data_IF_459721996090
#
_entry.id   IF_459721996090
#
_cell.length_a   1.000
_cell.length_b   1.000
_cell.length_c   1.000
_cell.angle_alpha   90.00
_cell.angle_beta   90.00
_cell.angle_gamma   90.00
#
_symmetry.space_group_name_H-M   'P 1'
#
loop_
_entity.id
_entity.type
_entity.pdbx_description
1 polymer ?
#
# COMPACT_ATOMS: atom_id res chain seq x y z
N UNK A 1 -4.94 -18.47 -1.67
CA UNK A 1 -6.27 -19.09 -1.49
C UNK A 1 -7.20 -19.15 -0.48
N UNK A 2 -6.83 -20.25 1.27
CA UNK A 2 -7.53 -20.28 1.74
C UNK A 2 -8.38 -18.49 2.38
N UNK A 3 -7.59 -17.73 2.66
CA UNK A 3 -8.07 -16.81 3.65
C UNK A 3 -8.79 -15.96 2.72
N UNK A 4 -9.05 -15.33 1.89
CA UNK A 4 -9.71 -14.79 1.04
C UNK A 4 -11.41 -15.71 0.69
N UNK A 5 -11.00 -17.06 0.68
CA UNK A 5 -12.39 -17.94 0.89
C UNK A 5 -13.01 -17.99 1.79
N UNK A 6 -13.45 -17.53 2.88
CA UNK A 6 -13.86 -17.70 4.40
C UNK A 6 -13.96 -15.98 4.78
N UNK A 7 -14.16 -14.91 4.31
CA UNK A 7 -14.76 -13.70 4.36
C UNK A 7 -15.21 -12.86 3.69
N UNK A 8 -16.28 -12.50 3.32
CA UNK A 8 -17.49 -11.49 2.69
C UNK A 8 -16.64 -10.67 2.20
N UNK A 9 -16.43 -9.92 1.11
CA UNK A 9 -15.02 -8.64 0.72
C UNK A 9 -16.48 -7.64 0.40
N UNK A 10 -17.30 -8.01 0.42
CA UNK A 10 -18.30 -6.54 0.57
C UNK A 10 -18.48 -6.07 1.98
N UNK A 11 -17.90 -6.78 2.76
CA UNK A 11 -17.88 -6.37 4.31
C UNK A 11 -16.55 -5.64 4.92
N UNK A 12 -15.82 -5.84 3.96
CA UNK A 12 -14.32 -5.42 4.05
C UNK A 12 -14.07 -3.96 3.47
N UNK A 13 -14.26 -2.92 3.91
CA UNK A 13 -13.59 -1.90 3.73
C UNK A 13 -12.54 -1.45 3.11
N UNK A 14 -11.45 -1.52 3.79
CA UNK A 14 -10.24 -1.30 2.59
C UNK A 14 -9.17 -2.67 3.89
N UNK A 15 -8.15 -3.10 3.03
CA UNK A 15 -7.31 -3.63 3.64
C UNK A 15 -5.90 -2.58 3.20
N UNK A 16 -4.93 -2.67 4.41
CA UNK A 16 -3.89 -2.26 4.61
C UNK A 16 -2.52 -3.16 4.72
N UNK A 17 -2.11 -3.51 3.47
CA UNK A 17 -0.66 -4.20 3.63
C UNK A 17 0.31 -3.66 3.90
N UNK A 18 1.39 -4.22 5.00
CA UNK A 18 2.15 -3.57 5.37
C UNK A 18 3.38 -4.18 5.23
N UNK A 19 4.77 -3.58 4.36
CA UNK A 19 5.66 -4.64 3.96
C UNK A 19 6.82 -3.49 3.86
N UNK A 20 8.22 -4.43 4.17
CA UNK A 20 9.28 -3.80 3.76
C UNK A 20 9.13 -2.65 4.19
N UNK A 21 8.48 -1.97 5.46
CA UNK A 21 9.23 -1.09 6.00
C UNK A 21 10.89 -1.04 6.83
N UNK A 22 11.78 0.15 6.95
CA UNK A 22 12.05 0.13 7.53
C UNK A 22 13.23 0.82 7.43
N UNK A 23 13.82 0.91 5.69
CA UNK A 23 14.44 1.79 4.99
C UNK A 23 14.02 3.12 4.17
N UNK A 24 14.33 4.16 3.91
CA UNK A 24 13.96 5.37 3.05
C UNK A 24 14.23 4.44 1.51
N UNK A 25 12.63 4.94 0.94
CA UNK A 25 12.75 4.98 -0.25
C UNK A 25 13.53 6.14 -1.17
N UNK A 26 14.01 5.25 -2.65
CA UNK A 26 14.79 6.36 -3.83
C UNK A 26 14.45 7.56 -3.48
N UNK A 27 13.20 7.96 -3.38
CA UNK A 27 12.40 9.07 -3.32
C UNK A 27 12.89 9.97 -2.17
N UNK A 28 13.52 9.33 -1.22
CA UNK A 28 13.67 10.25 0.55
C UNK A 28 13.36 10.09 1.63
N UNK A 29 13.76 9.80 2.39
CA UNK A 29 13.30 9.47 3.90
C UNK A 29 11.77 10.62 4.28
N UNK A 30 11.12 9.85 4.59
CA UNK A 30 9.67 9.82 4.76
C UNK A 30 8.76 9.81 3.62
N UNK A 31 8.85 8.84 3.28
CA UNK A 31 8.10 8.78 2.09
C UNK A 31 7.88 6.74 2.13
N UNK A 32 6.41 6.67 1.47
CA UNK A 32 6.16 5.28 1.39
C UNK A 32 5.42 5.13 0.07
N UNK A 33 6.22 3.99 -0.80
CA UNK A 33 5.15 3.87 -2.32
C UNK A 33 4.20 2.62 -1.70
N UNK A 34 2.99 2.72 -2.64
CA UNK A 34 1.77 2.38 -2.13
C UNK A 34 1.46 1.25 -4.20
N UNK A 35 1.50 0.20 -3.98
CA UNK A 35 1.48 -0.49 -5.49
C UNK A 35 -0.26 -0.65 -5.63
N UNK A 36 -0.51 -0.21 -7.27
CA UNK A 36 -1.55 -0.04 -7.75
C UNK A 36 -1.97 1.27 -7.37
N UNK A 37 -1.87 2.35 -6.86
CA UNK A 37 -2.33 3.61 -6.38
C UNK A 37 -3.21 3.77 -7.34
N UNK A 38 -3.51 3.69 -8.62
CA UNK A 38 -4.35 3.93 -9.75
C UNK A 38 -5.77 2.90 -9.42
N UNK A 39 -5.89 1.86 -8.82
CA UNK A 39 -6.37 0.99 -8.58
C UNK A 39 -7.98 1.40 -8.17
N UNK A 40 -7.80 2.28 -6.84
CA UNK A 40 -8.74 2.67 -5.82
C UNK A 40 -8.54 3.86 -5.69
N UNK A 41 -9.19 5.14 -4.83
CA UNK A 41 -8.77 5.92 -4.25
C UNK A 41 -8.17 6.10 -2.66
N UNK A 42 -7.17 4.53 -2.82
CA UNK A 42 -7.13 4.20 -1.32
C UNK A 42 -5.53 5.21 -1.23
N UNK A 43 -4.95 4.99 -2.21
CA UNK A 43 -3.46 5.87 -2.34
C UNK A 43 -3.59 7.06 -2.22
N UNK A 44 -4.91 7.75 -3.05
CA UNK A 44 -5.42 9.61 -2.83
C UNK A 44 -5.43 9.93 -1.14
N UNK A 45 -6.52 8.91 -0.74
CA UNK A 45 -6.87 9.23 0.04
C UNK A 45 -5.66 9.30 1.72
N UNK A 46 -5.11 8.65 1.55
CA UNK A 46 -3.37 8.04 2.04
C UNK A 46 -2.87 9.18 2.01
N UNK A 47 -2.56 9.62 0.94
CA UNK A 47 -1.51 10.76 0.17
C UNK A 47 -2.38 12.41 0.87
N UNK A 48 -3.45 12.51 1.06
CA UNK A 48 -4.06 13.60 1.29
C UNK A 48 -4.48 13.99 3.07
N UNK A 49 -3.70 12.60 3.68
CA UNK A 49 -4.04 12.88 5.25
C UNK A 49 -3.05 13.17 6.00
N UNK A 50 -1.82 13.61 5.28
CA UNK A 50 -0.43 13.79 5.45
C UNK A 50 -0.02 14.75 4.87
N UNK A 51 -1.00 15.87 3.97
CA UNK A 51 -0.55 16.82 3.79
C UNK A 51 -0.04 18.12 4.54
N UNK A 52 -0.47 18.00 5.99
CA UNK A 52 -0.12 18.91 6.42
C UNK A 52 1.59 18.26 7.13
N UNK A 53 1.83 17.59 7.00
CA UNK A 53 3.14 16.76 7.53
C UNK A 53 4.41 16.59 6.24
N UNK A 54 5.18 16.26 6.88
CA UNK A 54 6.41 16.36 5.74
C UNK A 54 6.53 14.89 5.56
N UNK A 55 5.65 13.90 5.30
CA UNK A 55 5.45 12.87 4.90
C UNK A 55 4.92 12.53 3.71
N UNK A 56 5.13 11.79 2.79
CA UNK A 56 4.85 11.84 1.28
C UNK A 56 4.36 10.25 0.94
N UNK A 57 3.21 9.72 0.65
CA UNK A 57 2.70 8.69 0.02
C UNK A 57 2.32 8.72 -1.50
N UNK A 58 3.22 7.90 -2.31
CA UNK A 58 3.05 8.15 -3.98
C UNK A 58 2.98 6.62 -4.58
N UNK A 59 2.74 6.69 -5.70
CA UNK A 59 2.70 5.18 -6.34
C UNK A 59 4.16 4.35 -6.30
N UNK A 60 4.03 3.22 -6.57
CA UNK A 60 4.98 2.20 -6.42
C UNK A 60 6.03 2.74 -7.56
N UNK A 61 6.81 2.98 -7.35
CA UNK A 61 8.20 3.69 -9.07
C UNK A 61 8.49 1.53 -9.34
N UNK A 62 8.37 0.80 -8.74
CA UNK A 62 8.47 -0.22 -9.76
C UNK A 62 7.54 -1.26 -10.38
N UNK A 63 7.03 -0.54 -11.56
CA UNK A 63 5.79 -0.94 -12.07
C UNK A 63 5.99 -2.41 -12.71
N UNK A 64 7.58 -2.62 -13.41
CA UNK A 64 7.94 -4.01 -14.56
C UNK A 64 8.29 -5.32 -13.41
N UNK A 65 7.73 -4.69 -11.85
CA UNK A 65 7.63 -6.14 -11.23
C UNK A 65 6.52 -6.26 -10.72
N UNK A 66 5.37 -6.10 -11.21
CA UNK A 66 4.37 -6.43 -10.94
C UNK A 66 3.82 -6.83 -9.34
N UNK A 67 4.43 -5.64 -8.60
CA UNK A 67 4.10 -5.88 -7.22
C UNK A 67 2.82 -5.90 -6.69
N UNK A 68 2.08 -5.02 -7.21
CA UNK A 68 0.29 -5.15 -6.54
C UNK A 68 -0.53 -6.33 -6.71
N UNK A 69 0.20 -7.15 -7.79
CA UNK A 69 -0.40 -8.75 -8.09
C UNK A 69 0.31 -9.87 -7.02
N UNK A 70 1.79 -9.34 -6.40
CA UNK A 70 3.20 -10.50 -6.23
C UNK A 70 2.46 -10.79 -4.34
N UNK A 71 1.70 -9.90 -3.43
CA UNK A 71 2.29 -9.73 -2.69
C UNK A 71 0.62 -10.01 -1.74
N UNK A 72 0.20 -10.00 -0.57
CA UNK A 72 -0.38 -10.55 0.61
C UNK A 72 -2.03 -9.80 0.25
N UNK A 73 -1.91 -8.16 -0.75
CA UNK A 73 -2.88 -7.81 -0.72
C UNK A 73 -3.99 -7.96 -2.08
N UNK A 74 -2.77 -8.96 -3.39
CA UNK A 74 -3.80 -9.58 -4.42
C UNK A 74 -5.02 -10.05 -4.44
N UNK A 75 -4.98 -11.54 -3.24
CA UNK A 75 -6.37 -12.02 -3.04
C UNK A 75 -7.15 -11.31 -2.67
N UNK A 76 -7.33 -10.27 -1.95
CA UNK A 76 -8.98 -9.09 -1.92
C UNK A 76 -8.89 -8.35 -2.86
N UNK A 77 -7.74 -7.72 -3.62
CA UNK A 77 -8.05 -6.86 -4.70
C UNK A 77 -8.65 -7.80 -5.64
N UNK A 78 -8.30 -9.01 -6.08
CA UNK A 78 -9.11 -9.71 -7.32
C UNK A 78 -10.52 -9.38 -6.61
N UNK A 79 -10.96 -9.72 -5.66
CA UNK A 79 -12.49 -9.62 -5.15
C UNK A 79 -13.07 -8.21 -4.88
N UNK A 80 -12.30 -6.96 -5.48
CA UNK A 80 -12.69 -6.06 -5.23
C UNK A 80 -12.54 -4.72 -3.92
N UNK A 81 -11.86 -5.22 -3.28
CA UNK A 81 -11.35 -5.27 -1.83
C UNK A 81 -10.23 -3.99 -2.11
N UNK A 82 -10.60 -2.50 -1.59
CA UNK A 82 -9.40 -1.78 -1.68
C UNK A 82 -7.68 -2.25 -0.94
N UNK A 83 -7.52 -3.13 -1.23
CA UNK A 83 -6.51 -3.67 -0.92
C UNK A 83 -5.38 -3.54 -1.74
N UNK A 84 -4.37 -2.78 -0.63
CA UNK A 84 -2.97 -2.32 -1.36
C UNK A 84 -1.49 -1.99 -0.39
N UNK A 85 -0.82 -2.53 -1.07
CA UNK A 85 0.97 -2.55 -0.15
C UNK A 85 1.49 -1.16 0.16
N UNK A 86 1.54 -1.10 1.32
CA UNK A 86 2.64 0.02 1.42
C UNK A 86 3.40 0.06 1.68
N UNK A 87 4.72 0.46 1.57
CA UNK A 87 6.08 0.32 1.41
C UNK A 87 7.52 0.80 1.71
N UNK A 88 8.55 0.99 2.18
CA UNK A 88 9.81 2.42 1.57
C UNK A 88 10.86 1.42 1.51
N UNK A 89 10.85 0.25 1.41
CA UNK A 89 12.16 -0.29 0.78
C UNK A 89 12.49 0.23 -0.68
N UNK A 90 13.78 0.44 -0.70
CA UNK A 90 14.17 0.67 -2.46
C UNK A 90 15.08 -0.45 -2.94
N UNK A 91 14.00 -1.22 -3.50
CA UNK A 91 14.37 -3.07 -4.19
C UNK A 91 15.66 -2.55 -5.11
N UNK A 92 15.62 -2.07 -5.60
CA UNK A 92 16.48 -1.55 -6.90
C UNK A 92 18.10 -1.17 -6.07
N UNK A 93 18.02 -0.75 -4.93
CA UNK A 93 19.39 -0.16 -4.51
C UNK A 93 19.56 -0.32 -3.17
N UNK A 94 18.53 -1.66 -2.36
CA UNK A 94 19.19 -1.93 -1.33
C UNK A 94 19.94 -3.10 -0.89
N UNK A 95 20.92 -3.15 -0.63
CA UNK A 95 21.80 -4.36 -0.49
C UNK A 95 21.51 -5.27 0.11
N UNK A 96 20.71 -4.95 1.75
CA UNK A 96 20.27 -6.12 2.24
C UNK A 96 18.86 -6.77 1.80
N UNK A 97 18.22 -6.41 0.66
CA UNK A 97 16.96 -7.31 0.22
C UNK A 97 17.34 -8.74 -0.12
N UNK A 98 16.11 -9.46 0.49
CA UNK A 98 16.32 -10.64 0.37
C UNK A 98 17.94 -11.22 0.68
N UNK A 99 18.52 -10.53 1.65
CA UNK A 99 19.67 -11.20 2.47
C UNK A 99 19.78 -11.42 3.47
N UNK A 100 20.26 -12.94 4.62
CA UNK A 100 20.69 -12.38 5.73
C UNK A 100 20.94 -11.16 6.83
N UNK A 101 21.48 -10.53 5.78
CA UNK A 101 21.70 -8.79 6.63
C UNK A 101 20.86 -8.14 6.86
N UNK A 102 19.11 -8.76 6.25
CA UNK A 102 18.12 -7.75 6.87
C UNK A 102 17.87 -7.95 8.08
N UNK A 103 18.33 -7.08 8.92
CA UNK A 103 18.70 -6.99 10.47
C UNK A 103 18.29 -5.45 10.84
N UNK A 104 18.05 -5.79 12.23
CA UNK A 104 17.49 -4.87 13.20
C UNK A 104 18.58 -3.28 13.04
N UNK A 105 19.76 -3.63 12.80
CA UNK A 105 20.72 -2.67 12.56
C UNK A 105 20.64 -2.07 11.11
N UNK A 106 20.27 -2.41 10.06
CA UNK A 106 20.00 -1.74 9.11
C UNK A 106 18.51 -0.75 8.78
N UNK A 107 17.80 -0.87 9.94
CA UNK A 107 16.73 0.32 9.69
C UNK A 107 17.04 1.61 10.38
N UNK A 108 16.14 2.26 9.27
CA UNK A 108 16.15 3.63 9.77
C UNK A 108 15.28 4.06 11.02
N UNK A 109 15.26 4.42 12.08
CA UNK A 109 14.41 4.12 13.19
C UNK A 109 13.59 5.38 13.26
N UNK A 110 14.05 6.60 13.15
CA UNK A 110 13.22 7.80 12.57
C UNK A 110 12.23 7.48 11.70
N UNK A 111 12.83 7.40 10.26
CA UNK A 111 12.31 6.93 9.06
C UNK A 111 10.97 6.09 9.34
N UNK A 112 10.96 5.08 9.83
CA UNK A 112 10.58 3.84 10.55
C UNK A 112 8.91 4.59 11.37
N UNK A 113 9.39 5.18 12.25
CA UNK A 113 8.34 5.95 13.35
C UNK A 113 7.42 6.41 12.62
N UNK A 114 7.78 7.78 11.85
CA UNK A 114 7.68 8.47 11.07
C UNK A 114 6.42 7.65 9.65
N UNK A 115 7.06 6.56 9.02
CA UNK A 115 5.79 5.77 8.24
C UNK A 115 5.07 5.25 8.69
N UNK A 116 5.22 4.58 10.73
CA UNK A 116 3.78 4.07 10.83
C UNK A 116 2.63 5.10 11.43
N UNK A 117 3.41 6.35 12.08
CA UNK A 117 2.66 7.25 12.44
C UNK A 117 1.86 8.01 11.47
N UNK A 118 2.47 7.87 10.29
CA UNK A 118 2.04 8.73 8.90
C UNK A 118 0.76 7.45 8.20
N UNK A 119 0.67 6.11 8.22
CA UNK A 119 -0.04 5.01 7.69
C UNK A 119 -1.14 5.33 9.13
N UNK A 120 -1.36 5.60 10.07
CA UNK A 120 -1.74 5.21 11.51
C UNK A 120 -2.84 6.69 10.86
N UNK A 121 -2.08 7.55 11.04
CA UNK A 121 -3.10 9.29 10.56
C UNK A 121 -3.99 8.81 9.43
N UNK A 122 -3.35 8.30 8.23
CA UNK A 122 -4.17 7.76 7.26
C UNK A 122 -5.02 6.98 7.45
N UNK A 123 -4.64 5.83 8.13
CA UNK A 123 -6.11 4.67 8.50
C UNK A 123 -7.06 5.54 8.99
N UNK A 124 -7.03 6.50 10.47
CA UNK A 124 -7.97 7.06 10.80
C UNK A 124 -8.82 7.32 10.02
N UNK A 125 -8.93 8.35 8.67
CA UNK A 125 -9.65 8.91 7.95
C UNK A 125 -10.70 7.76 7.61
N UNK A 126 -10.06 6.58 6.89
CA UNK A 126 -10.99 5.35 6.61
C UNK A 126 -11.47 4.64 7.71
N UNK A 127 -10.84 4.86 8.90
CA UNK A 127 -11.57 3.73 10.16
C UNK A 127 -12.96 4.71 10.41
N UNK A 128 -12.45 6.21 10.78
CA UNK A 128 -13.96 6.82 11.42
C UNK A 128 -14.67 7.48 10.36
N UNK A 129 -14.88 6.66 8.89
CA UNK A 129 -15.86 6.59 7.92
C UNK A 129 -15.85 8.69 7.60
N UNK A 130 -14.66 9.49 7.46
CA UNK A 130 -14.66 10.50 7.04
C UNK A 130 -14.30 10.05 5.70
N UNK A 131 -13.56 9.01 5.07
CA UNK A 131 -13.28 9.42 3.74
C UNK A 131 -13.73 7.53 3.39
N UNK A 132 -13.93 6.48 2.36
CA UNK A 132 -14.39 5.34 2.32
C UNK A 132 -13.63 5.25 0.66
N UNK A 133 -12.67 4.50 0.77
CA UNK A 133 -12.34 4.32 -0.54
C UNK A 133 -12.58 3.37 -1.40
N UNK A 134 -12.65 3.81 -2.69
CA UNK A 134 -13.63 2.85 -3.89
C UNK A 134 -13.05 1.57 -4.39
N UNK A 135 -14.08 0.97 -4.57
CA UNK A 135 -13.55 -0.65 -4.68
C UNK A 135 -12.81 -0.83 -5.76
N UNK A 136 -11.67 -1.56 -6.22
CA UNK A 136 -11.29 -2.39 -7.49
C UNK A 136 -11.99 -2.45 -8.41
N UNK A 137 -11.87 -2.14 -9.56
CA UNK A 137 -12.86 -2.53 -10.46
C UNK A 137 -11.33 -3.98 -10.89
N UNK A 138 -12.52 -5.11 -11.32
CA UNK A 138 -12.33 -6.24 -12.07
C UNK A 138 -11.68 -5.72 -13.41
N UNK A 139 -11.13 -6.07 -14.28
CA UNK A 139 -10.40 -6.24 -15.18
C UNK A 139 -11.82 -6.67 -16.69
N UNK A 140 -12.71 -7.47 -15.96
CA UNK A 140 -13.93 -8.01 -16.79
C UNK A 140 -14.91 -6.62 -16.86
N UNK A 141 -15.35 -6.27 -15.70
CA UNK A 141 -16.24 -5.32 -15.57
C UNK A 141 -16.02 -4.17 -16.52
N UNK A 142 -14.79 -3.99 -17.24
CA UNK A 142 -14.33 -3.49 -18.54
C UNK A 142 -14.83 -3.55 -19.73
N UNK A 143 -15.56 -4.74 -19.99
CA UNK A 143 -15.69 -5.53 -21.41
C UNK A 143 -17.35 -5.74 -21.54
N UNK A 144 -17.82 -5.05 -20.24
CA UNK A 144 -19.82 -5.12 -20.25
C UNK A 144 -20.33 -3.62 -20.21
N UNK A 145 -19.62 -2.76 -20.49
CA UNK A 145 -20.43 -0.94 -20.26
C UNK A 145 -19.73 -0.47 -21.99
N UNK A 146 -19.85 -1.25 -22.56
CA UNK A 146 -19.61 -0.83 -24.77
C UNK A 146 -20.70 -1.68 -25.06
N UNK A 147 -21.98 -1.62 -24.80
CA UNK A 147 -23.18 -2.38 -25.30
C UNK A 147 -24.41 -1.39 -24.68
#
# INVERSE_FOLDING_TARGET
KYFSSQVNPDEITAMFNIEMIGKPAVEGPNTAWITGFEKSTFGEILQNSVSDSSFTFYPDPYPSQNLFYRSDNAPLAELGVPAHSISTTPIDVDQDYHRITDEFKTLNIPHTTNTITAIAKAAWVIISGEETPTRIKNEDENLTSND
#
